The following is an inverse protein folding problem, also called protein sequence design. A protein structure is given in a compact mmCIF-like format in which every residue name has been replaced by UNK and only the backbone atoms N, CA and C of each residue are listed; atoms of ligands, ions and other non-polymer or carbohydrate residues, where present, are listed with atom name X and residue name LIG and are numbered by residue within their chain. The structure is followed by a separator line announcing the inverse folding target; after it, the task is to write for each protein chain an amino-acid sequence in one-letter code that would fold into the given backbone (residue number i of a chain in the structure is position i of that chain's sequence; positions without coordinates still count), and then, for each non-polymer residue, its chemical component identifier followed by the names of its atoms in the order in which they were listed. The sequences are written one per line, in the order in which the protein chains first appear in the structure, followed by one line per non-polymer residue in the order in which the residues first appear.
data_IF_875347967747
#
_entry.id   IF_875347967747
#
_cell.length_a   1.000
_cell.length_b   1.000
_cell.length_c   1.000
_cell.angle_alpha   90.00
_cell.angle_beta   90.00
_cell.angle_gamma   90.00
#
_symmetry.space_group_name_H-M   'P 1'
#
loop_
_entity.id
_entity.type
_entity.pdbx_description
1 polymer ?
#
# COMPACT_ATOMS: atom_id res chain seq x y z
N UNK A 1 -3.23 4.47 -19.71
CA UNK A 1 -2.98 4.06 -18.20
C UNK A 1 -4.08 4.95 -17.75
N UNK A 2 -5.24 4.80 -17.16
CA UNK A 2 -6.55 5.43 -16.75
C UNK A 2 -6.48 6.03 -15.28
N UNK A 3 -7.55 6.47 -14.64
CA UNK A 3 -7.23 7.15 -13.35
C UNK A 3 -8.85 7.33 -13.23
N UNK A 4 -9.22 6.99 -11.98
CA UNK A 4 -10.33 7.61 -11.16
C UNK A 4 -9.87 8.48 -10.26
N UNK A 5 -11.10 9.68 -10.60
CA UNK A 5 -10.71 10.61 -9.02
C UNK A 5 -12.05 10.48 -8.20
N UNK A 6 -11.47 11.18 -7.15
CA UNK A 6 -12.80 11.40 -5.57
C UNK A 6 -14.53 9.91 -5.97
N UNK A 7 -13.54 8.80 -5.86
CA UNK A 7 -14.34 7.75 -5.85
C UNK A 7 -14.91 6.90 -4.41
N UNK A 8 -15.88 6.33 -3.95
CA UNK A 8 -15.62 4.71 -3.19
C UNK A 8 -14.47 3.75 -3.64
N UNK A 9 -13.64 4.50 -2.88
CA UNK A 9 -12.33 3.25 -3.41
C UNK A 9 -12.84 1.92 -2.63
N UNK A 10 -13.79 1.52 -2.07
CA UNK A 10 -13.60 0.18 -1.50
C UNK A 10 -14.97 -0.28 -2.26
N UNK A 11 -16.29 0.55 -3.03
CA UNK A 11 -17.32 -0.03 -4.26
C UNK A 11 -16.11 -0.21 -5.37
N UNK A 12 -15.26 0.31 -5.93
CA UNK A 12 -14.71 0.32 -6.63
C UNK A 12 -13.74 -1.17 -6.49
N UNK A 13 -12.88 -1.12 -5.97
CA UNK A 13 -11.94 -2.43 -5.76
C UNK A 13 -12.43 -3.83 -5.25
N UNK A 14 -14.05 -3.49 -4.79
CA UNK A 14 -14.78 -4.80 -4.48
C UNK A 14 -15.03 -5.05 -5.60
N UNK A 15 -15.94 -3.77 -6.43
CA UNK A 15 -15.94 -4.78 -8.08
C UNK A 15 -15.37 -5.54 -8.80
N UNK A 16 -13.77 -4.69 -8.74
CA UNK A 16 -12.90 -5.24 -9.05
C UNK A 16 -12.16 -6.56 -9.05
N UNK A 17 -12.18 -6.67 -7.48
CA UNK A 17 -11.63 -8.29 -7.09
C UNK A 17 -12.78 -9.28 -7.26
N UNK A 18 -14.29 -9.19 -7.22
CA UNK A 18 -15.61 -9.96 -7.72
C UNK A 18 -15.01 -10.80 -8.78
N UNK A 19 -14.44 -9.53 -10.18
CA UNK A 19 -14.35 -10.57 -11.56
C UNK A 19 -12.90 -10.74 -11.36
N UNK A 20 -11.92 -10.56 -10.38
CA UNK A 20 -10.33 -11.03 -11.12
C UNK A 20 -10.28 -12.11 -9.46
N UNK A 21 -10.43 -11.67 -8.79
CA UNK A 21 -10.16 -12.58 -7.82
C UNK A 21 -11.37 -14.06 -6.97
N UNK A 22 -10.78 -15.48 -7.50
CA UNK A 22 -11.41 -16.55 -7.40
C UNK A 22 -11.29 -16.99 -6.15
N UNK A 23 -10.21 -16.85 -5.30
CA UNK A 23 -9.83 -17.59 -3.98
C UNK A 23 -9.70 -16.74 -3.23
N UNK A 24 -9.67 -16.55 -1.64
CA UNK A 24 -9.20 -15.63 -0.80
C UNK A 24 -10.28 -14.07 -0.68
N UNK A 25 -11.29 -13.90 -1.85
CA UNK A 25 -11.55 -12.53 -1.94
C UNK A 25 -12.02 -12.06 -0.92
N UNK A 26 -13.17 -12.71 0.29
CA UNK A 26 -13.42 -12.48 1.21
C UNK A 26 -12.65 -12.01 2.32
N UNK A 27 -11.34 -12.84 2.64
CA UNK A 27 -10.21 -12.27 3.52
C UNK A 27 -9.79 -11.56 3.07
N UNK A 28 -9.03 -11.51 2.11
CA UNK A 28 -7.68 -10.65 1.70
C UNK A 28 -8.32 -9.05 1.48
N UNK A 29 -9.61 -8.94 1.24
CA UNK A 29 -9.93 -7.61 0.42
C UNK A 29 -10.46 -7.22 2.10
N UNK A 30 -10.58 -8.03 3.03
CA UNK A 30 -11.29 -7.24 4.30
C UNK A 30 -10.40 -6.99 5.14
N UNK A 31 -8.95 -7.45 4.83
CA UNK A 31 -7.58 -6.73 5.90
C UNK A 31 -7.56 -5.72 4.71
N UNK A 32 -7.62 -5.41 3.34
CA UNK A 32 -7.02 -4.36 2.26
C UNK A 32 -7.78 -2.80 2.81
N UNK A 33 -9.56 -3.70 3.29
CA UNK A 33 -10.15 -2.61 4.00
C UNK A 33 -10.49 -2.23 5.28
N UNK A 34 -9.61 -2.48 6.08
CA UNK A 34 -9.05 -2.00 7.66
C UNK A 34 -8.03 -0.78 7.51
N UNK A 35 -6.68 -1.72 6.35
CA UNK A 35 -5.95 -0.69 5.92
C UNK A 35 -6.16 0.58 5.51
N UNK A 36 -6.76 0.18 4.14
CA UNK A 36 -8.01 1.85 3.96
C UNK A 36 -8.54 2.65 4.83
N UNK A 37 -9.34 1.75 5.67
CA UNK A 37 -10.02 3.03 6.52
C UNK A 37 -9.04 3.21 7.86
N UNK A 38 -7.99 2.58 8.19
CA UNK A 38 -6.83 3.30 8.63
C UNK A 38 -6.50 4.66 8.33
N UNK A 39 -5.95 4.42 6.82
CA UNK A 39 -5.52 5.63 6.20
C UNK A 39 -6.12 6.87 5.91
N UNK A 40 -7.71 6.23 5.83
CA UNK A 40 -8.71 7.39 5.93
C UNK A 40 -8.65 8.36 7.05
N UNK A 41 -8.81 7.72 8.06
CA UNK A 41 -8.72 8.46 9.61
C UNK A 41 -7.62 8.82 10.10
N UNK A 42 -6.19 8.79 9.12
CA UNK A 42 -4.86 9.24 9.10
C UNK A 42 -4.51 10.46 8.86
N UNK A 43 -4.15 11.56 9.81
CA UNK A 43 -3.32 12.48 9.33
C UNK A 43 -2.25 12.66 8.64
N UNK A 44 -1.66 11.70 8.75
CA UNK A 44 -0.34 11.55 7.73
C UNK A 44 -0.41 11.16 6.78
N UNK A 45 -0.04 11.99 5.04
CA UNK A 45 -0.01 11.85 3.78
C UNK A 45 1.05 10.63 3.81
N UNK A 46 2.05 10.64 4.63
CA UNK A 46 2.57 9.22 3.90
C UNK A 46 1.61 7.99 4.34
N UNK A 47 1.22 8.17 4.92
CA UNK A 47 0.28 6.52 5.34
C UNK A 47 -1.20 6.66 4.17
N UNK A 48 -1.35 7.33 3.60
CA UNK A 48 -2.28 7.41 2.45
C UNK A 48 -2.17 7.08 0.82
N UNK A 49 -1.22 6.44 0.68
CA UNK A 49 -0.53 5.79 -0.45
C UNK A 49 -0.07 4.74 -0.49
N UNK A 50 -0.61 3.48 -1.74
CA UNK A 50 -0.71 2.19 -1.73
C UNK A 50 -0.76 1.82 -3.17
N UNK A 51 0.01 0.61 -3.31
CA UNK A 51 -0.28 -0.19 -4.15
C UNK A 51 -1.27 -1.45 -3.74
N UNK A 52 -2.28 -1.33 -4.49
CA UNK A 52 -3.09 -2.15 -4.61
C UNK A 52 -3.08 -3.34 -5.42
N UNK A 53 -3.29 -4.93 -5.23
CA UNK A 53 -3.27 -5.63 -6.17
C UNK A 53 -3.86 -6.57 -6.27
N UNK A 54 -4.79 -7.24 -6.92
CA UNK A 54 -5.12 -8.12 -7.40
C UNK A 54 -5.08 -9.42 -9.03
N UNK A 55 -5.23 -10.64 -7.73
CA UNK A 55 -4.76 -11.72 -8.94
C UNK A 55 -5.90 -12.85 -8.64
N UNK A 56 -5.74 -14.05 -9.08
CA UNK A 56 -6.71 -15.08 -9.06
C UNK A 56 -6.99 -15.67 -7.44
N UNK A 57 -5.66 -15.35 -6.94
CA UNK A 57 -5.72 -16.37 -5.16
C UNK A 57 -5.24 -14.83 -4.99
N UNK A 58 -6.18 -14.13 -4.56
CA UNK A 58 -6.44 -12.92 -3.35
C UNK A 58 -5.77 -11.90 -4.08
N UNK A 59 -5.73 -10.68 -2.99
CA UNK A 59 -6.04 -9.25 -3.20
C UNK A 59 -4.04 -9.32 -1.94
N UNK A 60 -3.73 -7.75 -2.54
CA UNK A 60 -2.45 -7.37 -1.32
C UNK A 60 -2.23 -5.68 -1.17
N UNK A 61 -2.38 -5.63 -0.12
CA UNK A 61 -2.07 -4.07 -0.30
C UNK A 61 -0.86 -3.79 0.23
N UNK A 62 0.22 -2.75 -0.58
CA UNK A 62 1.51 -2.76 -0.55
C UNK A 62 1.78 -1.19 -0.12
N UNK A 63 2.82 -0.97 0.85
CA UNK A 63 2.21 0.73 1.13
C UNK A 63 3.58 1.14 0.28
N UNK A 64 3.03 2.63 -0.08
CA UNK A 64 4.00 2.60 -1.84
C UNK A 64 5.41 3.13 -1.05
N UNK A 65 5.51 3.71 -0.09
CA UNK A 65 6.96 4.37 0.36
C UNK A 65 7.89 2.74 0.81
N UNK A 66 7.21 1.85 1.10
CA UNK A 66 8.36 0.66 1.67
C UNK A 66 8.57 -0.05 0.51
N UNK A 67 7.90 0.22 -0.97
CA UNK A 67 8.01 -0.88 -2.14
C UNK A 67 9.65 -0.25 -2.72
N UNK A 68 10.30 0.46 -1.85
CA UNK A 68 11.65 1.44 -2.72
C UNK A 68 12.74 1.21 -1.14
N UNK A 69 12.19 0.30 -0.21
CA UNK A 69 13.02 -0.09 1.24
C UNK A 69 13.45 -1.52 0.80
N UNK A 70 14.96 -1.79 0.62
CA UNK A 70 15.74 -2.79 0.74
C UNK A 70 15.37 -3.76 1.88
N UNK A 71 14.99 -5.32 1.26
CA UNK A 71 14.23 -6.00 2.14
C UNK A 71 13.02 -5.82 2.38
N UNK A 72 12.12 -4.65 2.40
CA UNK A 72 10.82 -4.57 2.97
C UNK A 72 10.00 -5.87 2.35
N UNK A 73 9.07 -6.19 3.44
CA UNK A 73 7.94 -7.31 2.85
C UNK A 73 7.37 -6.89 1.70
N UNK A 74 6.99 -5.10 1.50
CA UNK A 74 6.20 -4.66 0.53
C UNK A 74 6.88 -4.51 -0.91
N UNK A 75 8.70 -4.13 -0.86
CA UNK A 75 9.41 -4.14 -2.29
C UNK A 75 9.25 -5.97 -2.36
N UNK A 76 9.67 -7.11 -1.61
CA UNK A 76 10.00 -8.44 -1.78
C UNK A 76 8.24 -8.80 -2.70
N UNK A 77 7.14 -8.27 -2.09
CA UNK A 77 5.72 -8.77 -2.48
C UNK A 77 5.67 -8.09 -3.97
N UNK A 78 6.10 -7.09 -4.39
CA UNK A 78 6.09 -6.11 -5.09
C UNK A 78 6.88 -7.50 -6.45
N UNK A 79 8.16 -7.48 -6.17
CA UNK A 79 9.21 -7.73 -7.21
C UNK A 79 8.33 -9.40 -7.56
N UNK A 80 8.06 -10.40 -6.71
CA UNK A 80 7.15 -11.61 -6.79
C UNK A 80 6.48 -11.27 -7.59
N UNK A 81 5.38 -10.29 -7.08
CA UNK A 81 3.95 -10.35 -8.13
C UNK A 81 4.38 -9.91 -9.45
N UNK A 82 5.70 -8.77 -9.65
CA UNK A 82 5.65 -8.32 -11.34
C UNK A 82 6.00 -9.72 -12.26
N UNK A 83 6.63 -10.53 -11.51
CA UNK A 83 6.77 -11.89 -12.30
C UNK A 83 5.73 -12.58 -13.03
N UNK A 84 4.21 -12.47 -12.46
CA UNK A 84 3.52 -13.23 -12.82
C UNK A 84 2.49 -12.41 -13.79
N UNK A 85 2.24 -13.24 -14.58
CA UNK A 85 1.08 -12.57 -15.87
C UNK A 85 0.05 -12.21 -15.80
N UNK A 86 -0.58 -13.18 -14.71
CA UNK A 86 -2.16 -12.59 -14.23
C UNK A 86 -2.53 -11.65 -12.98
N UNK A 87 -1.49 -10.78 -12.97
CA UNK A 87 -1.17 -9.83 -11.67
C UNK A 87 -2.18 -8.39 -12.40
N UNK A 88 -2.83 -7.90 -11.72
CA UNK A 88 -3.55 -6.07 -11.57
C UNK A 88 -2.82 -5.96 -10.43
N UNK A 89 -2.59 -4.44 -10.64
CA UNK A 89 -2.28 -3.76 -9.96
C UNK A 89 -2.79 -1.83 -10.30
N UNK A 90 -2.77 -0.99 -9.13
CA UNK A 90 -3.68 0.34 -9.47
C UNK A 90 -2.99 0.71 -7.94
N UNK A 91 -2.14 2.07 -7.92
CA UNK A 91 -1.81 2.74 -6.52
C UNK A 91 -3.64 3.41 -6.68
N UNK A 92 -3.21 3.59 -5.22
CA UNK A 92 -4.27 3.66 -4.75
C UNK A 92 -4.15 4.89 -3.75
N UNK A 93 -4.46 6.33 -3.80
CA UNK A 93 -4.52 7.17 -3.13
C UNK A 93 -5.82 7.96 -2.01
N UNK A 94 -5.92 7.55 -1.11
CA UNK A 94 -6.54 7.87 -0.08
C UNK A 94 -6.80 9.31 0.55
N UNK A 95 -7.93 9.98 0.28
CA UNK A 95 -8.09 11.28 0.54
C UNK A 95 -8.82 11.49 2.03
N UNK A 96 -9.68 10.90 2.28
CA UNK A 96 -10.32 10.58 3.47
C UNK A 96 -11.69 9.96 3.66
N UNK A 97 -12.54 10.16 4.49
CA UNK A 97 -13.61 9.97 4.37
C UNK A 97 -14.87 10.67 4.84
N UNK A 98 -15.95 10.44 3.61
CA UNK A 98 -16.80 11.70 3.67
C UNK A 98 -18.12 11.50 4.61
N UNK A 99 -19.04 12.51 4.13
CA UNK A 99 -20.09 12.56 5.35
C UNK A 99 -21.20 11.17 5.77
N UNK A 100 -21.01 10.31 4.54
CA UNK A 100 -21.38 9.18 4.94
C UNK A 100 -20.32 7.85 5.46
N UNK A 101 -19.24 8.31 5.97
CA UNK A 101 -18.13 7.46 6.42
C UNK A 101 -17.81 6.45 5.31
N UNK A 102 -17.98 6.58 3.98
CA UNK A 102 -16.88 6.14 2.60
C UNK A 102 -15.89 6.69 2.63
N UNK A 103 -14.49 5.20 2.23
CA UNK A 103 -13.40 5.63 2.00
C UNK A 103 -13.37 6.47 0.56
N UNK A 104 -13.17 7.71 0.82
CA UNK A 104 -12.74 8.26 -0.80
C UNK A 104 -11.52 8.46 -1.15
N UNK A 105 -11.26 8.18 -2.40
CA UNK A 105 -9.62 8.26 -2.80
C UNK A 105 -9.68 8.35 -4.54
N UNK A 106 -8.36 8.05 -5.19
CA UNK A 106 -8.26 8.37 -6.06
C UNK A 106 -7.86 7.14 -6.80
N UNK A 107 -7.87 6.44 -7.71
CA UNK A 107 -7.62 5.43 -8.42
C UNK A 107 -6.62 5.01 -9.31
N UNK A 108 -5.62 4.74 -9.83
CA UNK A 108 -4.71 4.83 -10.92
C UNK A 108 -4.13 3.42 -11.21
N UNK A 109 -4.13 2.93 -12.63
CA UNK A 109 -3.64 2.42 -13.27
C UNK A 109 -2.50 2.37 -12.80
N UNK A 110 -1.63 1.15 -12.23
CA UNK A 110 -0.19 0.63 -12.21
C UNK A 110 0.24 -0.87 -13.02
N UNK A 111 1.35 -0.14 -14.41
CA UNK A 111 1.66 -1.15 -14.68
C UNK A 111 2.81 -1.72 -13.48
N UNK A 112 3.39 -3.23 -13.08
CA UNK A 112 3.42 -3.52 -12.09
C UNK A 112 5.32 -3.76 -12.72
N UNK A 113 5.50 -3.79 -13.99
CA UNK A 113 6.79 -4.16 -14.75
C UNK A 113 7.54 -2.97 -14.63
N UNK A 114 6.50 -2.06 -15.16
CA UNK A 114 7.31 -0.64 -14.86
C UNK A 114 7.99 -0.30 -13.57
N UNK A 115 6.76 -0.54 -12.49
CA UNK A 115 7.40 0.07 -11.08
C UNK A 115 8.45 -0.85 -10.87
N UNK A 116 8.51 -2.41 -11.09
CA UNK A 116 9.68 -3.15 -10.73
C UNK A 116 11.18 -3.01 -11.16
N UNK A 117 11.11 -1.69 -12.46
CA UNK A 117 12.03 -1.86 -13.34
C UNK A 117 12.60 -0.37 -12.83
N UNK A 118 11.87 0.06 -12.17
CA UNK A 118 11.62 1.52 -11.19
C UNK A 118 12.51 1.53 -9.99
N UNK A 119 11.98 0.60 -9.12
CA UNK A 119 12.66 -0.07 -7.68
C UNK A 119 14.08 -0.46 -8.03
N UNK A 120 14.67 -1.30 -9.50
CA UNK A 120 15.51 -2.23 -9.45
C UNK A 120 16.62 -0.95 -9.77
N UNK A 121 16.44 0.08 -9.33
CA UNK A 121 17.37 1.44 -10.13
C UNK A 121 17.08 2.44 -9.06
N UNK A 122 16.22 2.22 -7.71
CA UNK A 122 15.75 2.65 -6.58
C UNK A 122 15.95 2.37 -5.45
N UNK A 123 16.70 2.26 -4.31
CA UNK A 123 16.98 1.29 -3.31
C UNK A 123 17.40 2.56 -1.82
N UNK A 124 16.80 2.28 -1.28
CA UNK A 124 16.76 3.05 -0.02
C UNK A 124 16.86 1.54 1.29
N UNK A 125 18.25 2.00 1.67
CA UNK A 125 18.48 1.83 3.09
C UNK A 125 17.84 1.85 4.40
N UNK A 126 17.21 0.80 5.03
CA UNK A 126 16.73 1.25 6.09
C UNK A 126 17.11 1.81 7.25
N UNK A 127 16.72 2.65 8.48
CA UNK A 127 17.83 3.71 8.98
C UNK A 127 17.17 2.79 10.48
N UNK A 128 15.76 2.64 10.67
CA UNK A 128 15.07 2.32 11.79
C UNK A 128 13.77 1.95 11.70
N UNK A 129 13.30 1.07 12.54
CA UNK A 129 11.85 0.76 12.32
C UNK A 129 11.15 2.01 13.46
N UNK A 130 9.77 2.53 13.23
CA UNK A 130 9.47 3.41 14.39
C UNK A 130 8.08 2.18 14.49
N UNK A 131 7.32 1.61 15.52
CA UNK A 131 6.34 0.60 16.16
C UNK A 131 5.78 1.75 16.93
N UNK A 132 4.38 1.64 17.07
CA UNK A 132 3.43 2.40 16.97
C UNK A 132 2.30 1.20 18.00
N UNK A 133 2.46 1.40 19.11
CA UNK A 133 1.38 0.94 20.31
C UNK A 133 0.26 1.76 21.06
N UNK A 134 -0.75 1.49 21.44
CA UNK A 134 -1.73 2.02 21.89
C UNK A 134 -1.41 3.31 22.64
N UNK A 135 -0.31 3.10 23.92
CA UNK A 135 0.61 3.55 24.61
C UNK A 135 1.67 4.54 24.51
N UNK A 136 2.28 4.08 23.51
CA UNK A 136 4.06 4.22 23.33
C UNK A 136 4.31 4.26 21.60
N UNK A 137 5.19 5.12 21.05
CA UNK A 137 5.64 4.97 20.49
C UNK A 137 6.79 4.66 20.24
N UNK A 138 7.77 3.59 19.96
CA UNK A 138 8.80 2.97 20.21
C UNK A 138 9.91 2.77 18.63
N UNK A 139 11.27 3.96 18.76
CA UNK A 139 12.23 3.88 17.72
C UNK A 139 13.38 3.00 18.08
N UNK A 140 13.45 1.65 17.16
CA UNK A 140 14.98 1.00 17.18
C UNK A 140 15.45 1.27 15.59
N UNK A 141 16.73 0.59 16.01
CA UNK A 141 17.50 0.69 14.87
C UNK A 141 17.25 -0.51 14.35
N UNK A 142 18.06 -0.87 12.79
CA UNK A 142 18.07 -1.78 12.57
C UNK A 142 19.08 -2.77 12.83
N UNK A 143 18.22 -3.95 13.36
CA UNK A 143 19.23 -5.07 14.22
C UNK A 143 18.35 -6.40 14.01
N UNK A 144 18.93 -7.38 14.31
CA UNK A 144 18.45 -9.04 14.09
C UNK A 144 17.63 -9.41 14.94
N UNK A 145 17.55 -8.89 16.11
CA UNK A 145 16.45 -8.92 17.41
C UNK A 145 15.03 -8.11 17.22
N UNK A 146 14.75 -7.61 16.55
CA UNK A 146 13.54 -6.70 16.18
C UNK A 146 12.25 -7.43 16.25
N UNK A 147 12.41 -8.49 15.33
CA UNK A 147 11.17 -9.27 15.39
C UNK A 147 10.95 -9.89 16.93
N UNK A 148 12.58 -10.50 17.65
CA UNK A 148 12.15 -11.28 19.19
C UNK A 148 11.65 -10.14 20.19
N UNK A 149 12.12 -9.27 19.98
CA UNK A 149 12.16 -7.96 20.88
C UNK A 149 10.25 -7.34 20.52
N UNK A 150 10.06 -7.45 19.19
CA UNK A 150 8.27 -6.91 19.05
C UNK A 150 7.46 -7.86 19.23
N UNK A 151 7.33 -9.49 19.21
CA UNK A 151 6.68 -10.46 19.86
C UNK A 151 7.19 -10.41 21.44
N UNK A 152 8.35 -10.20 22.13
CA UNK A 152 8.27 -10.49 23.42
C UNK A 152 7.24 -9.05 24.28
N UNK A 153 7.39 -8.26 23.26
CA UNK A 153 6.44 -6.75 23.60
C UNK A 153 5.30 -7.26 23.46
N UNK A 154 4.94 -7.56 22.51
CA UNK A 154 3.36 -8.12 22.38
C UNK A 154 2.88 -8.58 23.07
N UNK A 155 3.38 -9.87 23.50
CA UNK A 155 3.12 -11.16 24.48
C UNK A 155 2.98 -10.85 25.92
N UNK A 156 3.80 -9.37 26.24
CA UNK A 156 4.12 -8.97 27.80
C UNK A 156 2.91 -7.52 27.68
N UNK A 157 2.40 -7.49 26.88
CA UNK A 157 1.23 -6.35 26.46
C UNK A 157 1.96 -4.89 27.16
N UNK A 158 3.38 -4.49 26.85
CA UNK A 158 4.19 -3.49 28.13
C UNK A 158 3.59 -2.27 27.51
N UNK A 159 3.47 -1.98 26.76
CA UNK A 159 3.16 -0.64 25.18
C UNK A 159 1.33 -1.19 25.10
N UNK A 160 0.77 -1.85 25.40
CA UNK A 160 -0.93 -2.01 24.92
C UNK A 160 -0.62 -2.70 23.63
N UNK A 161 -1.94 -2.46 23.00
CA UNK A 161 -1.93 -3.37 21.63
C UNK A 161 -1.27 -2.33 20.52
N UNK A 162 -0.43 -3.66 19.88
CA UNK A 162 -0.12 -3.13 18.64
C UNK A 162 -0.76 -2.63 17.47
N UNK A 163 0.04 -1.18 16.87
CA UNK A 163 -0.91 -0.74 15.74
C UNK A 163 -0.38 -0.91 15.08
N UNK A 164 0.89 -0.84 14.77
CA UNK A 164 1.94 -1.25 13.32
C UNK A 164 3.25 -0.84 13.50
N UNK A 165 3.85 -0.35 12.24
CA UNK A 165 4.87 0.57 12.20
C UNK A 165 5.55 1.37 11.06
N UNK A 166 6.18 2.14 10.80
CA UNK A 166 6.64 2.41 9.88
C UNK A 166 8.20 2.05 9.48
N UNK A 167 8.98 2.43 8.45
CA UNK A 167 10.60 2.49 7.98
C UNK A 167 10.83 3.84 7.97
N UNK A 168 11.77 3.82 8.21
CA UNK A 168 12.49 5.50 8.05
C UNK A 168 14.20 4.91 7.51
N UNK A 169 13.95 5.64 6.28
CA UNK A 169 15.68 5.01 5.61
C UNK A 169 16.69 6.28 5.70
N UNK A 170 17.81 5.77 5.15
CA UNK A 170 19.13 6.97 5.26
C UNK A 170 18.87 8.38 5.01
N UNK A 171 18.32 8.08 3.83
CA UNK A 171 18.10 8.88 2.57
C UNK A 171 16.44 9.12 2.29
N UNK A 172 15.43 10.38 3.64
CA UNK A 172 14.21 10.24 3.56
C UNK A 172 13.60 11.59 2.42
N UNK A 173 14.80 12.14 2.13
CA UNK A 173 14.81 13.47 0.99
C UNK A 173 14.65 12.98 -0.70
N UNK A 174 15.82 11.80 -1.08
CA UNK A 174 15.69 10.74 -1.85
C UNK A 174 14.46 10.43 -2.03
N UNK A 175 14.09 9.70 -1.14
CA UNK A 175 12.73 8.66 -1.47
C UNK A 175 11.40 9.63 -1.24
N UNK A 176 11.29 10.59 -0.59
CA UNK A 176 10.67 11.44 -0.78
C UNK A 176 10.35 12.32 -2.10
N UNK A 177 11.76 12.86 -2.91
CA UNK A 177 11.27 13.61 -4.23
C UNK A 177 10.60 12.31 -5.13
N UNK A 178 11.61 10.78 -4.76
CA UNK A 178 11.28 9.92 -6.27
C UNK A 178 9.68 9.46 -5.98
N UNK A 179 8.86 9.30 -4.94
CA UNK A 179 7.91 9.45 -4.48
C UNK A 179 6.80 10.65 -5.35
N UNK A 180 7.40 11.79 -4.48
CA UNK A 180 6.39 12.75 -5.85
C UNK A 180 6.97 12.70 -7.03
N UNK A 181 7.98 12.17 -7.55
CA UNK A 181 7.48 12.11 -9.40
C UNK A 181 7.03 11.50 -9.58
N UNK A 182 6.67 10.29 -9.21
CA UNK A 182 5.72 9.14 -9.84
C UNK A 182 4.89 9.26 -9.49
N UNK A 183 4.06 10.35 -8.25
CA UNK A 183 2.66 11.01 -7.92
C UNK A 183 2.01 11.74 -9.22
N UNK A 184 3.27 12.78 -9.74
CA UNK A 184 3.08 13.95 -10.43
C UNK A 184 3.17 13.04 -12.11
N UNK A 185 3.67 11.58 -12.52
CA UNK A 185 3.39 11.12 -13.72
C UNK A 185 2.09 10.53 -13.44
N UNK A 186 1.72 9.88 -12.61
CA UNK A 186 0.20 8.94 -12.16
C UNK A 186 -0.50 10.37 -12.31
N UNK A 187 -0.58 11.36 -11.79
CA UNK A 187 -1.32 12.38 -12.27
C UNK A 187 -1.69 12.85 -13.52
N UNK A 188 -1.01 12.77 -14.31
CA UNK A 188 -1.06 12.74 -15.60
C UNK A 188 -1.83 11.37 -16.62
N UNK A 189 -2.29 10.65 -15.95
CA UNK A 189 -3.01 9.72 -16.21
C UNK A 189 -4.41 10.07 -16.93
N UNK A 190 -5.21 9.55 -17.88
CA UNK A 190 -6.56 9.96 -18.39
C UNK A 190 -7.47 9.92 -17.37
N UNK A 191 -8.21 10.57 -17.36
CA UNK A 191 -9.52 10.32 -16.18
C UNK A 191 -10.79 9.42 -17.29
N UNK A 192 -11.07 8.51 -16.91
CA UNK A 192 -12.30 7.51 -17.12
C UNK A 192 -13.19 7.15 -16.30
N UNK A 193 -14.61 7.24 -17.20
CA UNK A 193 -15.24 6.15 -16.39
C UNK A 193 -14.75 4.87 -15.75
N UNK A 194 -15.70 4.64 -14.86
CA UNK A 194 -15.37 3.26 -14.27
C UNK A 194 -15.62 1.86 -15.45
N UNK A 195 -16.83 2.18 -15.89
CA UNK A 195 -17.00 1.05 -16.81
C UNK A 195 -15.85 0.48 -18.35
N UNK A 196 -15.10 1.80 -18.55
CA UNK A 196 -13.87 1.50 -19.49
C UNK A 196 -13.05 0.68 -18.45
N UNK A 197 -12.50 1.11 -17.19
CA UNK A 197 -11.67 0.32 -16.40
C UNK A 197 -11.83 -1.19 -16.75
N UNK A 198 -12.80 -1.35 -16.34
CA UNK A 198 -13.82 -2.52 -16.17
C UNK A 198 -13.50 -3.70 -17.38
N UNK A 199 -13.32 -3.03 -18.56
CA UNK A 199 -13.26 -3.75 -20.04
C UNK A 199 -11.86 -4.39 -20.04
N UNK A 200 -11.02 -4.47 -19.39
CA UNK A 200 -9.69 -4.63 -19.28
C UNK A 200 -10.04 -6.76 -18.75
N UNK A 201 -11.27 -6.68 -17.65
CA UNK A 201 -11.34 -7.89 -16.90
C UNK A 201 -11.94 -9.20 -17.82
N UNK A 202 -12.52 -8.47 -19.22
CA UNK A 202 -13.27 -8.99 -19.68
C UNK A 202 -12.72 -9.95 -21.34
#
# INVERSE_FOLDING_TARGET
MSKLMNVNVIDVLSQISKINTKHYQETDFALDNEIFREAAISDKDEQKHFIWITRRCGTNTLRESRIFIEDSYDRNALEFYSENEQVFAYYVDITGLNKNNNIIGNIYECNLHELNDLLKNNSFKTKSYVYYFENETVTREEDEYNYDWLSSVKESNEFGKYLGYDIKVHDEYELKNLLQEIRKKRNKQKEVEFETLLKKFS
#
